data_IF_809102918736
#
_entry.id   IF_809102918736
#
_cell.length_a   1.000
_cell.length_b   1.000
_cell.length_c   1.000
_cell.angle_alpha   90.00
_cell.angle_beta   90.00
_cell.angle_gamma   90.00
#
_symmetry.space_group_name_H-M   'P 1'
#
loop_
_entity.id
_entity.type
_entity.pdbx_description
1 polymer ?
#
# COMPACT_ATOMS: atom_id res chain seq x y z
N UNK A 1 -6.98 17.27 -22.46
CA UNK A 1 -6.50 17.17 -21.27
C UNK A 1 -7.85 16.75 -20.46
N UNK A 2 -7.57 15.32 -19.82
CA UNK A 2 -8.70 15.38 -18.20
C UNK A 2 -7.99 16.12 -17.20
N UNK A 3 -9.13 16.66 -17.02
CA UNK A 3 -9.55 16.78 -15.49
C UNK A 3 -8.80 15.70 -14.79
N UNK A 4 -7.92 15.90 -13.55
CA UNK A 4 -8.00 15.00 -12.66
C UNK A 4 -9.19 14.54 -11.89
N UNK A 5 -9.28 13.02 -12.17
CA UNK A 5 -10.86 12.49 -11.04
C UNK A 5 -10.96 12.96 -9.84
N UNK A 6 -11.49 13.44 -9.14
CA UNK A 6 -10.97 14.31 -7.97
C UNK A 6 -10.55 13.20 -7.06
N UNK A 7 -11.20 11.95 -6.86
CA UNK A 7 -10.95 11.00 -6.39
C UNK A 7 -9.38 10.15 -5.66
N UNK A 8 -8.60 10.98 -6.61
CA UNK A 8 -7.27 10.61 -6.59
C UNK A 8 -6.52 11.99 -5.76
N UNK A 9 -7.14 12.92 -5.21
CA UNK A 9 -6.63 13.98 -4.46
C UNK A 9 -5.84 15.02 -5.32
N UNK A 10 -5.03 15.98 -5.03
CA UNK A 10 -4.34 17.17 -5.66
C UNK A 10 -3.21 17.01 -6.06
N UNK A 11 -2.65 17.27 -6.84
CA UNK A 11 -0.92 17.41 -6.69
C UNK A 11 -0.67 18.44 -6.03
N UNK A 12 0.33 18.11 -5.08
CA UNK A 12 0.51 19.27 -4.25
C UNK A 12 1.12 20.63 -4.55
N UNK A 13 0.96 21.42 -3.84
CA UNK A 13 0.75 22.93 -3.89
C UNK A 13 2.84 22.95 -3.44
N UNK A 14 3.15 22.42 -2.37
CA UNK A 14 4.43 22.55 -2.07
C UNK A 14 5.25 21.43 -2.89
N UNK A 15 5.84 22.28 -3.21
CA UNK A 15 6.82 21.91 -4.98
C UNK A 15 8.41 21.14 -3.94
N UNK A 16 8.41 21.17 -2.61
CA UNK A 16 9.04 20.26 -1.98
C UNK A 16 8.60 19.24 -0.62
N UNK A 17 7.20 19.39 -1.15
CA UNK A 17 6.61 18.27 0.39
C UNK A 17 7.33 16.80 0.24
N UNK A 18 8.14 16.39 -1.17
CA UNK A 18 8.67 15.33 -1.02
C UNK A 18 10.26 15.38 -0.71
N UNK A 19 10.82 16.18 -0.85
CA UNK A 19 12.18 16.52 -1.00
C UNK A 19 12.89 15.67 -0.49
N UNK A 20 13.93 14.80 -0.67
CA UNK A 20 14.25 14.02 0.33
C UNK A 20 14.30 12.85 0.15
N UNK A 21 13.19 12.58 0.08
CA UNK A 21 12.69 11.07 -0.39
C UNK A 21 12.95 10.54 -1.46
N UNK A 22 13.42 9.19 -1.37
CA UNK A 22 13.24 8.46 -2.44
C UNK A 22 12.07 7.38 -2.85
N UNK A 23 11.40 7.11 -3.76
CA UNK A 23 10.31 6.13 -4.04
C UNK A 23 10.51 4.96 -5.08
N UNK A 24 10.02 3.74 -4.60
CA UNK A 24 9.95 2.87 -5.49
C UNK A 24 8.39 2.39 -5.46
N UNK A 25 7.74 2.33 -6.86
CA UNK A 25 6.76 1.89 -6.88
C UNK A 25 6.04 1.04 -7.40
N UNK A 26 5.29 0.34 -6.19
CA UNK A 26 4.77 -1.32 -6.50
C UNK A 26 3.49 -1.46 -6.99
N UNK A 27 2.72 -2.54 -7.66
CA UNK A 27 1.59 -3.25 -7.63
C UNK A 27 1.25 -4.22 -7.22
N UNK A 28 0.15 -4.86 -6.66
CA UNK A 28 -0.42 -6.32 -6.54
C UNK A 28 -0.69 -6.54 -7.97
N UNK A 29 -0.18 -7.85 -8.10
CA UNK A 29 -0.75 -8.81 -9.38
C UNK A 29 -2.21 -9.23 -9.07
N UNK A 30 -3.11 -9.61 -10.18
CA UNK A 30 -3.99 -9.73 -10.17
C UNK A 30 -4.23 -10.71 -9.61
N UNK A 31 -3.76 -11.57 -9.82
CA UNK A 31 -3.77 -12.98 -8.54
C UNK A 31 -3.57 -13.08 -7.30
N UNK A 32 -3.16 -11.39 -6.51
CA UNK A 32 -2.92 -11.59 -5.21
C UNK A 32 -4.04 -10.11 -5.11
N UNK A 33 -4.99 -10.05 -6.00
CA UNK A 33 -6.41 -9.36 -5.40
C UNK A 33 -7.22 -9.90 -5.20
N UNK A 34 -7.05 -11.41 -5.72
CA UNK A 34 -7.82 -12.62 -5.02
C UNK A 34 -7.78 -13.53 -4.36
N UNK A 35 -6.69 -13.71 -3.42
CA UNK A 35 -6.14 -14.29 -2.19
C UNK A 35 -6.24 -13.26 -1.13
N UNK A 36 -6.03 -11.76 -0.99
CA UNK A 36 -6.57 -11.00 -0.06
C UNK A 36 -7.91 -10.98 0.40
N UNK A 37 -8.92 -12.26 0.00
CA UNK A 37 -10.27 -12.51 0.46
C UNK A 37 -9.54 -14.02 1.04
N UNK A 38 -9.51 -14.57 2.52
CA UNK A 38 -9.43 -16.17 2.78
C UNK A 38 -10.88 -16.42 2.25
N UNK A 39 -10.55 -17.57 0.78
CA UNK A 39 -11.85 -18.23 1.19
C UNK A 39 -11.66 -19.43 1.37
N UNK A 40 -12.44 -19.55 3.06
CA UNK A 40 -12.88 -20.93 3.58
C UNK A 40 -13.20 -21.41 2.43
N UNK A 41 -12.75 -22.67 1.72
CA UNK A 41 -12.81 -23.51 0.82
C UNK A 41 -13.04 -24.46 1.55
N UNK A 42 -13.72 -24.79 2.76
CA UNK A 42 -14.36 -26.25 3.00
C UNK A 42 -14.83 -26.82 1.96
N UNK A 43 -14.56 -27.77 1.16
CA UNK A 43 -15.54 -28.72 0.13
C UNK A 43 -16.03 -29.89 1.02
N UNK A 44 -17.40 -29.83 1.30
CA UNK A 44 -17.79 -31.08 1.00
C UNK A 44 -19.51 -30.85 1.83
N UNK A 45 -20.77 -30.85 1.27
CA UNK A 45 -21.78 -31.40 1.01
C UNK A 45 -22.15 -32.23 2.48
N UNK A 46 -23.72 -31.48 2.96
CA UNK A 46 -24.38 -32.57 3.47
C UNK A 46 -24.31 -32.25 5.18
N UNK A 47 -25.71 -31.38 5.61
CA UNK A 47 -26.38 -31.31 6.52
C UNK A 47 -26.43 -31.63 7.95
N UNK A 48 -26.16 -30.91 8.79
CA UNK A 48 -27.71 -30.67 9.98
C UNK A 48 -27.45 -29.55 10.90
N UNK A 49 -28.57 -28.73 11.22
CA UNK A 49 -29.29 -27.72 11.72
C UNK A 49 -28.78 -27.77 13.20
N UNK A 50 -28.05 -27.22 13.96
CA UNK A 50 -28.42 -26.37 15.18
C UNK A 50 -27.11 -25.19 15.61
N UNK A 51 -28.10 -23.88 15.89
CA UNK A 51 -27.44 -22.93 16.94
C UNK A 51 -26.16 -22.81 17.71
N UNK A 52 -25.32 -21.77 17.14
CA UNK A 52 -24.68 -21.25 17.68
C UNK A 52 -24.97 -19.74 17.44
N UNK A 53 -25.19 -18.72 17.79
CA UNK A 53 -25.27 -17.31 17.24
C UNK A 53 -24.06 -17.01 18.48
N UNK A 54 -23.13 -16.15 17.91
CA UNK A 54 -22.34 -15.18 18.70
C UNK A 54 -21.14 -14.72 17.79
N UNK A 55 -21.20 -14.73 16.43
CA UNK A 55 -19.57 -14.28 15.90
C UNK A 55 -20.30 -13.00 14.61
N UNK A 56 -20.77 -11.95 14.69
CA UNK A 56 -21.16 -11.37 13.93
C UNK A 56 -20.51 -10.10 14.68
N UNK A 57 -19.23 -9.64 15.21
CA UNK A 57 -18.87 -8.41 15.49
C UNK A 57 -17.47 -8.10 14.49
N UNK A 58 -16.83 -8.60 13.90
CA UNK A 58 -15.34 -8.80 13.50
C UNK A 58 -15.20 -8.41 11.92
N UNK A 59 -16.56 -8.54 11.18
CA UNK A 59 -16.33 -8.03 9.49
C UNK A 59 -17.03 -6.78 9.19
N UNK A 60 -17.10 -5.99 10.23
CA UNK A 60 -17.51 -4.74 9.98
C UNK A 60 -16.36 -3.34 10.18
N UNK A 61 -15.08 -4.18 9.45
CA UNK A 61 -14.05 -3.50 9.09
C UNK A 61 -14.54 -2.57 8.00
N UNK A 62 -14.68 -1.30 8.21
CA UNK A 62 -15.49 -0.14 7.69
C UNK A 62 -14.81 -0.46 6.08
N UNK A 63 -16.21 -0.59 5.27
CA UNK A 63 -15.94 -0.31 3.92
C UNK A 63 -15.20 0.93 3.44
N UNK A 64 -14.33 1.16 3.68
CA UNK A 64 -13.87 2.76 3.73
C UNK A 64 -13.22 2.49 1.99
N UNK A 65 -14.27 3.33 1.37
CA UNK A 65 -14.22 3.57 -0.12
C UNK A 65 -13.04 4.19 -0.66
N UNK A 66 -11.83 3.03 -0.51
CA UNK A 66 -10.36 3.53 -0.62
C UNK A 66 -10.21 3.63 -2.15
N UNK A 67 -9.28 5.34 -1.85
CA UNK A 67 -8.99 5.75 -3.33
C UNK A 67 -8.29 4.67 -4.30
N UNK A 68 -9.15 4.18 -5.54
CA UNK A 68 -8.44 3.57 -5.83
C UNK A 68 -6.72 3.79 -6.07
N UNK A 69 -5.48 3.07 -6.31
CA UNK A 69 -4.25 3.00 -6.60
C UNK A 69 -3.87 3.50 -8.28
N UNK A 70 -3.73 4.61 -8.61
CA UNK A 70 -3.02 4.69 -9.48
C UNK A 70 -1.84 4.97 -9.66
N UNK A 71 -0.80 4.28 -10.19
CA UNK A 71 0.53 4.02 -10.18
C UNK A 71 1.02 5.34 -10.97
N UNK A 72 0.78 6.02 -11.82
CA UNK A 72 0.85 6.98 -12.58
C UNK A 72 0.97 8.09 -12.38
N UNK A 73 -0.11 8.21 -11.45
CA UNK A 73 -1.27 9.41 -10.98
C UNK A 73 -0.14 9.98 -9.69
N UNK A 74 0.34 8.78 -8.88
CA UNK A 74 0.90 8.79 -7.59
C UNK A 74 2.11 8.99 -7.76
N UNK A 75 3.01 9.04 -9.03
CA UNK A 75 4.52 9.04 -9.52
C UNK A 75 4.03 10.43 -9.52
N UNK A 76 3.06 10.98 -10.67
CA UNK A 76 3.39 12.36 -10.74
C UNK A 76 2.87 13.04 -9.05
N UNK A 77 2.13 13.24 -8.55
CA UNK A 77 2.64 13.64 -7.64
C UNK A 77 3.58 13.66 -6.30
N UNK A 78 4.40 12.67 -6.28
CA UNK A 78 5.59 12.65 -5.82
C UNK A 78 6.43 13.56 -6.45
N UNK A 79 6.71 13.19 -7.85
CA UNK A 79 7.64 13.77 -8.64
C UNK A 79 7.29 15.64 -8.52
N UNK A 80 5.77 16.05 -8.54
CA UNK A 80 5.36 17.29 -8.38
C UNK A 80 6.18 17.85 -7.02
N UNK A 81 6.03 17.19 -5.64
CA UNK A 81 6.33 17.24 -4.62
C UNK A 81 7.72 17.20 -4.09
N UNK A 82 8.75 16.98 -5.35
CA UNK A 82 10.12 16.77 -5.30
C UNK A 82 10.44 15.88 -4.59
N UNK A 83 9.83 14.37 -5.21
CA UNK A 83 10.10 13.02 -4.28
C UNK A 83 11.49 12.70 -5.59
N UNK A 84 11.89 11.79 -4.94
CA UNK A 84 12.93 11.05 -6.53
C UNK A 84 12.41 9.61 -6.61
N UNK A 85 12.29 9.31 -8.11
CA UNK A 85 11.63 8.03 -8.73
C UNK A 85 12.55 6.79 -8.72
N UNK A 86 12.69 5.98 -8.20
CA UNK A 86 13.74 4.90 -8.56
C UNK A 86 12.92 4.01 -9.32
N UNK A 87 12.86 3.74 -10.95
CA UNK A 87 12.98 2.87 -11.85
C UNK A 87 13.49 1.47 -11.44
N UNK A 88 14.38 1.15 -10.19
CA UNK A 88 14.61 -0.05 -10.02
C UNK A 88 15.17 -0.22 -8.83
N UNK A 89 15.82 -1.50 -7.97
CA UNK A 89 16.23 -0.91 -6.26
C UNK A 89 17.58 -0.69 -7.33
N UNK A 90 18.38 0.48 -6.17
CA UNK A 90 19.99 0.70 -6.61
C UNK A 90 20.39 1.76 -5.23
N UNK A 91 21.20 0.69 -4.76
CA UNK A 91 21.55 0.88 -3.14
C UNK A 91 22.64 2.23 -3.01
N UNK A 92 23.09 2.53 -4.09
CA UNK A 92 23.92 4.23 -3.63
C UNK A 92 22.50 5.58 -3.96
N UNK A 93 21.75 5.09 -4.74
CA UNK A 93 20.57 5.87 -4.63
C UNK A 93 19.98 6.36 -3.48
N UNK A 94 19.35 4.60 -2.78
CA UNK A 94 18.68 4.94 -1.65
C UNK A 94 19.68 5.17 -0.42
N UNK A 95 20.98 4.79 -0.56
CA UNK A 95 21.66 5.26 0.76
C UNK A 95 22.07 6.77 0.94
N UNK A 96 21.73 7.47 -0.65
CA UNK A 96 22.14 8.76 -1.08
C UNK A 96 20.81 9.86 -0.55
N UNK A 97 19.40 9.47 -0.32
CA UNK A 97 18.89 9.33 -0.57
C UNK A 97 18.34 9.74 1.51
N UNK A 98 17.43 11.07 1.83
CA UNK A 98 17.19 10.69 3.51
C UNK A 98 16.42 10.00 3.85
N UNK A 99 15.27 9.49 3.02
CA UNK A 99 14.55 8.39 3.59
C UNK A 99 14.10 7.99 1.73
N UNK A 100 14.07 6.24 2.10
CA UNK A 100 13.84 5.71 0.91
C UNK A 100 12.18 4.74 1.28
N UNK A 101 11.12 4.64 0.62
CA UNK A 101 10.20 4.12 0.71
C UNK A 101 9.93 3.46 -0.26
N UNK A 102 9.01 2.09 -0.46
CA UNK A 102 8.04 1.85 -1.20
C UNK A 102 6.51 2.45 -0.81
N UNK A 103 5.73 2.48 -2.04
CA UNK A 103 4.58 2.73 -1.82
C UNK A 103 4.00 1.56 -3.16
N UNK A 104 2.90 1.25 -2.58
CA UNK A 104 1.73 0.04 -2.92
C UNK A 104 0.44 0.42 -2.89
N UNK A 105 -0.44 -0.43 -2.78
CA UNK A 105 -2.04 -0.20 -2.83
C UNK A 105 -2.04 -1.28 -1.76
N UNK A 106 -0.96 -2.52 -1.54
CA UNK A 106 -1.61 -4.22 -0.76
C UNK A 106 -0.15 -4.22 -0.38
N UNK A 107 0.09 -5.20 0.62
CA UNK A 107 1.78 -6.11 -0.09
C UNK A 107 1.06 -6.98 -0.99
N UNK A 108 2.29 -7.33 -1.33
CA UNK A 108 2.40 -7.75 -2.76
C UNK A 108 3.88 -8.83 -2.95
N UNK A 109 3.77 -9.51 -3.62
CA UNK A 109 5.00 -10.72 -3.55
C UNK A 109 5.95 -10.33 -5.40
N UNK A 110 5.78 -8.67 -5.15
CA UNK A 110 6.87 -8.33 -6.51
C UNK A 110 8.25 -8.29 -5.63
N UNK A 111 8.86 -8.28 -7.33
CA UNK A 111 10.65 -8.28 -6.45
C UNK A 111 10.87 -7.08 -5.61
N UNK A 112 10.46 -5.67 -6.16
CA UNK A 112 10.70 -4.93 -5.48
C UNK A 112 10.47 -4.96 -4.17
N UNK A 113 8.78 -5.34 -3.70
CA UNK A 113 8.49 -5.21 -2.29
C UNK A 113 9.46 -6.52 -1.18
N UNK A 114 10.31 -7.68 -1.98
CA UNK A 114 10.70 -8.64 -1.25
C UNK A 114 12.06 -7.73 -0.82
N UNK A 115 12.71 -6.95 -1.89
CA UNK A 115 14.14 -6.45 -2.10
C UNK A 115 13.72 -5.57 -0.48
N UNK A 116 12.12 -4.52 -0.65
CA UNK A 116 12.19 -3.65 0.55
C UNK A 116 12.13 -4.11 1.50
N UNK A 117 11.67 -5.05 1.82
CA UNK A 117 11.48 -6.15 3.35
C UNK A 117 12.86 -6.71 3.61
N UNK A 118 13.79 -7.11 2.65
CA UNK A 118 15.22 -7.38 2.98
C UNK A 118 16.11 -6.25 2.98
N UNK A 119 15.98 -5.46 2.95
CA UNK A 119 16.55 -4.04 3.23
C UNK A 119 16.20 -3.12 4.50
N UNK A 120 15.23 -3.73 5.23
CA UNK A 120 14.37 -2.45 6.19
C UNK A 120 13.96 -1.38 5.55
N UNK A 121 13.50 -1.01 4.39
CA UNK A 121 12.61 0.35 3.52
C UNK A 121 11.77 -0.07 3.54
N UNK A 122 11.18 0.84 4.22
CA UNK A 122 9.40 0.69 4.93
C UNK A 122 8.69 0.76 3.65
N UNK A 123 7.53 -0.25 3.17
CA UNK A 123 6.51 -0.24 2.19
C UNK A 123 5.22 0.12 2.74
N UNK A 124 4.56 1.29 2.16
CA UNK A 124 3.88 1.97 2.73
C UNK A 124 2.34 2.43 1.96
N UNK A 125 1.30 2.20 2.17
CA UNK A 125 0.43 2.60 1.32
C UNK A 125 0.18 3.70 0.77
N UNK A 126 -0.14 3.66 -0.35
CA UNK A 126 -0.32 5.10 -1.45
C UNK A 126 -1.30 5.72 -0.69
N UNK A 127 -2.22 5.74 0.68
CA UNK A 127 -2.88 6.43 1.05
C UNK A 127 -1.93 7.66 1.29
N UNK A 128 -0.61 7.10 2.08
CA UNK A 128 0.11 8.13 2.69
C UNK A 128 0.01 9.62 1.95
N UNK A 129 0.28 9.11 0.89
CA UNK A 129 0.83 10.16 -0.72
C UNK A 129 -0.44 10.84 -0.75
N UNK A 130 -1.95 10.17 -0.62
CA UNK A 130 -3.11 11.23 -1.22
C UNK A 130 -3.12 11.99 -0.52
N UNK A 131 -2.62 11.83 1.37
CA UNK A 131 -3.52 12.63 2.35
C UNK A 131 -2.62 13.86 2.65
N UNK A 132 -0.88 12.83 2.26
CA UNK A 132 0.25 14.30 2.29
C UNK A 132 -0.37 15.20 1.43
N UNK A 133 -0.38 14.52 0.29
CA UNK A 133 -1.18 15.96 -0.83
C UNK A 133 -2.45 16.71 -0.45
N UNK A 134 -3.29 15.97 0.25
CA UNK A 134 -4.29 16.69 1.01
C UNK A 134 -4.32 18.20 1.90
N UNK A 135 -3.28 17.53 3.05
CA UNK A 135 -2.84 18.27 3.66
C UNK A 135 -1.92 19.28 2.99
N UNK A 136 -1.27 19.36 2.09
CA UNK A 136 0.10 19.92 1.74
C UNK A 136 1.01 19.91 2.94
N UNK A 137 1.36 18.56 3.53
CA UNK A 137 2.09 18.52 4.56
C UNK A 137 2.21 16.95 4.83
N UNK A 138 3.34 16.53 5.01
CA UNK A 138 3.86 14.96 4.78
C UNK A 138 3.47 14.91 6.02
N UNK A 139 2.74 13.67 5.63
CA UNK A 139 1.96 12.75 7.22
C UNK A 139 3.11 11.72 7.90
N UNK A 140 3.14 11.17 8.91
CA UNK A 140 3.58 9.98 9.49
C UNK A 140 3.70 8.88 8.80
N UNK A 141 4.63 8.25 8.25
CA UNK A 141 4.52 6.94 7.18
C UNK A 141 4.06 6.15 7.91
N UNK A 142 4.58 6.23 9.45
CA UNK A 142 4.68 4.97 10.47
C UNK A 142 2.90 4.64 10.38
N UNK A 143 2.31 5.16 10.15
CA UNK A 143 0.59 5.22 10.12
C UNK A 143 -0.11 4.43 9.13
N UNK A 144 0.82 4.13 7.90
CA UNK A 144 0.69 3.73 6.35
C UNK A 144 1.20 2.42 6.67
N UNK A 145 2.29 1.47 7.34
CA UNK A 145 2.91 0.69 6.95
C UNK A 145 1.91 -0.39 7.13
N UNK A 146 2.55 -1.07 5.14
CA UNK A 146 1.76 -2.14 4.64
C UNK A 146 2.21 -3.66 5.39
N UNK A 147 1.45 -4.38 5.92
CA UNK A 147 1.99 -5.84 6.06
C UNK A 147 3.34 -6.40 5.65
N UNK A 148 4.17 -6.74 6.54
CA UNK A 148 5.15 -7.91 5.27
C UNK A 148 4.68 -8.79 3.95
N UNK A 149 3.09 -9.65 5.05
CA UNK A 149 2.89 -10.27 3.77
C UNK A 149 1.79 -11.67 4.78
N UNK A 150 1.25 -12.65 3.92
CA UNK A 150 0.52 -13.58 4.24
C UNK A 150 1.23 -14.79 4.98
N UNK A 151 2.10 -14.78 6.22
CA UNK A 151 2.39 -16.28 6.71
C UNK A 151 1.73 -17.46 6.58
N UNK A 152 1.91 -18.37 6.35
CA UNK A 152 1.84 -20.05 6.08
C UNK A 152 2.14 -20.71 7.33
N UNK A 153 2.94 -20.55 8.11
CA UNK A 153 2.87 -21.02 9.21
C UNK A 153 2.07 -20.33 10.63
N UNK A 154 1.98 -18.99 10.06
CA UNK A 154 0.93 -18.49 11.27
C UNK A 154 -0.43 -18.05 10.76
N UNK A 155 -0.81 -18.65 9.59
CA UNK A 155 -1.73 -18.68 9.18
C UNK A 155 -2.99 -17.15 8.94
N UNK A 156 -1.61 -16.12 8.86
CA UNK A 156 -2.36 -15.08 9.10
C UNK A 156 -1.50 -13.99 8.81
N UNK A 157 -1.80 -12.46 8.36
CA UNK A 157 -0.92 -11.35 8.04
C UNK A 157 -0.52 -10.96 8.79
N UNK A 158 1.64 -10.62 8.38
CA UNK A 158 2.30 -10.50 9.63
C UNK A 158 2.31 -8.91 9.18
N UNK A 159 2.69 -8.10 10.14
CA UNK A 159 2.80 -6.13 10.24
C UNK A 159 4.24 -6.30 10.16
N UNK A 160 4.53 -4.91 9.99
CA UNK A 160 5.75 -4.77 9.47
C UNK A 160 6.44 -4.37 10.61
#
# INVERSE_FOLDING_TARGET
>A
HLAPDHRWGPLPQNKTLFLGYAFLLSVANATEKLSSHPKTAVSSEEEEEEEEEEEEEEEEEELVERVPYNKPYIELQLQAGGGFILEDFNESQCSAAYECLLIADQPCRTRKYFLCLARGIPCVSHMWVHDSCLANQTQNYKNYLLPAGYSLEEERLLEW
#
